data_IF_678834026618
#
_entry.id   IF_678834026618
#
_cell.length_a   1.000
_cell.length_b   1.000
_cell.length_c   1.000
_cell.angle_alpha   90.00
_cell.angle_beta   90.00
_cell.angle_gamma   90.00
#
_symmetry.space_group_name_H-M   'P 1'
#
loop_
_entity.id
_entity.type
_entity.pdbx_description
1 polymer ?
#
# COMPACT_ATOMS: atom_id res chain seq x y z
N UNK A 1 8.25 30.75 7.24
CA UNK A 1 6.53 30.66 6.41
C UNK A 1 6.67 29.05 7.08
N UNK A 2 5.76 29.20 8.45
CA UNK A 2 5.47 27.65 8.86
C UNK A 2 4.43 26.60 7.75
N UNK A 3 5.10 25.78 7.39
CA UNK A 3 4.49 24.60 6.27
C UNK A 3 3.14 23.85 6.99
N UNK A 4 2.24 24.48 6.13
CA UNK A 4 0.82 23.86 7.04
C UNK A 4 0.71 22.46 7.42
N UNK A 5 0.99 21.75 8.92
CA UNK A 5 0.60 20.55 8.87
C UNK A 5 -0.87 20.04 8.72
N UNK A 6 -1.36 20.95 7.90
CA UNK A 6 -2.93 20.34 7.96
C UNK A 6 -3.85 19.85 6.58
N UNK A 7 -2.91 19.50 5.35
CA UNK A 7 -4.20 19.52 4.10
C UNK A 7 -5.09 18.19 4.29
N UNK A 8 -5.15 17.68 5.42
CA UNK A 8 -5.97 16.60 5.77
C UNK A 8 -6.95 16.91 6.69
N UNK A 9 -7.13 18.02 7.16
CA UNK A 9 -7.72 17.90 8.13
C UNK A 9 -9.07 19.32 7.75
N UNK A 10 -9.64 19.27 6.74
CA UNK A 10 -10.83 19.81 5.90
C UNK A 10 -11.79 19.06 5.71
N UNK A 11 -12.08 18.18 5.53
CA UNK A 11 -13.42 17.69 5.08
C UNK A 11 -13.91 16.06 6.03
N UNK A 12 -14.55 16.53 6.75
CA UNK A 12 -15.63 15.75 7.56
C UNK A 12 -15.23 14.66 8.70
N UNK A 13 -14.78 14.63 9.56
CA UNK A 13 -14.17 14.08 10.91
C UNK A 13 -14.56 12.40 10.09
N UNK A 14 -13.91 11.75 9.64
CA UNK A 14 -14.58 10.30 8.91
C UNK A 14 -14.00 9.42 9.97
N UNK A 15 -15.64 8.85 10.21
CA UNK A 15 -15.20 7.58 11.47
C UNK A 15 -14.10 6.76 11.42
N UNK A 16 -14.01 6.10 12.35
CA UNK A 16 -12.48 5.51 12.89
C UNK A 16 -12.43 4.50 11.54
N UNK A 17 -13.68 3.93 10.75
CA UNK A 17 -13.21 2.97 9.98
C UNK A 17 -13.32 3.33 9.25
N UNK A 18 -13.43 4.73 8.55
CA UNK A 18 -13.00 5.58 7.07
C UNK A 18 -11.48 6.10 7.45
N UNK A 19 -10.88 6.36 8.44
CA UNK A 19 -9.67 6.53 8.11
C UNK A 19 -8.77 5.20 8.81
N UNK A 20 -9.53 3.69 8.90
CA UNK A 20 -8.96 2.65 8.55
C UNK A 20 -8.87 2.12 7.15
N UNK A 21 -10.18 2.40 6.60
CA UNK A 21 -10.21 2.39 5.37
C UNK A 21 -9.01 2.99 4.50
N UNK A 22 -8.86 4.37 5.07
CA UNK A 22 -7.89 4.84 3.78
C UNK A 22 -6.51 4.18 3.76
N UNK A 23 -6.47 4.24 5.75
CA UNK A 23 -4.61 3.59 5.85
C UNK A 23 -4.60 2.44 4.81
N UNK A 24 -5.78 1.21 5.17
CA UNK A 24 -5.71 0.20 4.43
C UNK A 24 -5.21 0.43 3.00
N UNK A 25 -6.27 1.16 2.22
CA UNK A 25 -5.86 1.69 0.54
C UNK A 25 -4.37 2.04 0.59
N UNK A 26 -4.05 3.39 1.23
CA UNK A 26 -2.86 3.52 1.02
C UNK A 26 -1.63 2.85 1.34
N UNK A 27 -1.47 2.16 2.18
CA UNK A 27 -0.72 1.13 2.82
C UNK A 27 -0.91 -0.20 1.50
N UNK A 28 -1.90 -0.38 1.21
CA UNK A 28 -1.95 -0.80 -0.05
C UNK A 28 -1.23 -0.79 -1.63
N UNK A 29 -1.37 0.21 -1.70
CA UNK A 29 -1.01 0.94 -2.99
C UNK A 29 0.44 1.04 -2.87
N UNK A 30 1.03 1.48 -1.93
CA UNK A 30 2.20 1.51 -1.38
C UNK A 30 3.05 0.65 -1.64
N UNK A 31 2.29 -0.29 -0.65
CA UNK A 31 3.11 -2.15 -1.06
C UNK A 31 2.97 -2.43 -2.15
N UNK A 32 1.88 -2.46 -3.27
CA UNK A 32 1.55 -3.30 -4.05
C UNK A 32 2.39 -2.06 -5.53
N UNK A 33 2.79 -1.17 -4.90
CA UNK A 33 3.81 -0.27 -6.24
C UNK A 33 5.33 -0.28 -5.94
N UNK A 34 5.52 -0.64 -4.78
CA UNK A 34 6.93 -1.12 -4.11
C UNK A 34 7.44 -2.34 -4.28
N UNK A 35 6.41 -3.44 -4.31
CA UNK A 35 6.18 -4.61 -4.83
C UNK A 35 6.46 -5.17 -6.12
N UNK A 36 5.55 -4.32 -7.50
CA UNK A 36 6.02 -4.07 -8.47
C UNK A 36 7.14 -3.40 -9.52
N UNK A 37 7.77 -2.30 -8.93
CA UNK A 37 9.46 -1.92 -9.25
C UNK A 37 10.00 -2.91 -8.51
N UNK A 38 10.53 -3.53 -7.14
CA UNK A 38 11.08 -4.52 -7.28
C UNK A 38 10.85 -5.84 -7.55
N UNK A 39 9.67 -6.18 -7.52
CA UNK A 39 9.34 -7.75 -7.63
C UNK A 39 9.52 -7.61 -9.25
N UNK A 40 9.22 -6.79 -10.11
CA UNK A 40 9.22 -6.25 -11.74
C UNK A 40 10.61 -6.34 -12.28
N UNK A 41 11.46 -5.24 -11.52
CA UNK A 41 12.62 -5.02 -12.01
C UNK A 41 13.38 -6.44 -11.59
N UNK A 42 13.59 -7.07 -10.52
CA UNK A 42 13.96 -8.88 -10.37
C UNK A 42 13.45 -9.31 -11.46
N UNK A 43 12.36 -10.11 -11.62
CA UNK A 43 11.63 -11.04 -12.61
C UNK A 43 12.00 -10.43 -13.89
N UNK A 44 11.95 -9.06 -14.14
CA UNK A 44 12.57 -8.47 -15.90
C UNK A 44 13.85 -9.10 -16.14
N UNK A 45 14.73 -9.09 -15.17
CA UNK A 45 16.27 -9.27 -15.36
C UNK A 45 16.14 -10.68 -14.94
N UNK A 46 15.56 -11.07 -14.54
CA UNK A 46 15.66 -13.30 -14.17
C UNK A 46 15.38 -13.66 -15.56
N UNK A 47 14.78 -12.88 -16.61
CA UNK A 47 14.56 -13.57 -17.86
C UNK A 47 12.97 -14.45 -18.19
N UNK A 48 12.15 -14.12 -16.98
CA UNK A 48 11.09 -15.13 -16.84
C UNK A 48 9.94 -14.56 -17.79
N UNK A 49 9.23 -15.58 -18.87
CA UNK A 49 8.57 -15.07 -19.74
C UNK A 49 7.24 -14.82 -19.18
N UNK A 50 7.18 -13.47 -19.11
CA UNK A 50 5.73 -13.02 -19.32
C UNK A 50 4.31 -13.83 -18.29
N UNK A 51 3.78 -14.66 -18.03
CA UNK A 51 2.85 -15.30 -17.18
C UNK A 51 3.21 -16.24 -15.96
N UNK A 52 4.10 -16.55 -16.62
CA UNK A 52 5.20 -16.99 -14.65
C UNK A 52 5.45 -15.90 -13.87
N UNK A 53 5.98 -14.87 -14.80
CA UNK A 53 6.99 -13.53 -14.01
C UNK A 53 5.42 -12.81 -13.47
N UNK A 54 4.46 -12.05 -13.78
CA UNK A 54 2.98 -11.91 -13.57
C UNK A 54 2.54 -12.53 -12.31
N UNK A 55 2.71 -14.19 -12.07
CA UNK A 55 1.92 -14.77 -11.32
C UNK A 55 2.87 -14.82 -10.45
N UNK A 56 4.07 -14.43 -10.18
CA UNK A 56 5.29 -14.48 -9.08
C UNK A 56 5.62 -12.99 -8.92
N UNK A 57 4.73 -12.23 -9.20
CA UNK A 57 5.59 -11.03 -9.06
C UNK A 57 3.82 -10.50 -8.49
N UNK A 58 2.39 -10.70 -9.20
CA UNK A 58 1.16 -10.97 -8.47
C UNK A 58 1.12 -11.16 -7.15
N UNK A 59 1.51 -12.96 -6.97
CA UNK A 59 1.47 -13.27 -5.48
C UNK A 59 2.59 -12.77 -4.54
N UNK A 60 3.62 -12.28 -4.87
CA UNK A 60 4.54 -11.28 -3.80
C UNK A 60 3.53 -10.14 -3.86
N UNK A 61 3.51 -9.24 -4.62
CA UNK A 61 2.36 -7.48 -4.81
C UNK A 61 1.55 -7.76 -3.94
N UNK A 62 0.43 -8.80 -3.91
CA UNK A 62 -0.65 -9.14 -3.01
C UNK A 62 -0.05 -9.86 -1.55
N UNK A 63 0.40 -10.56 -1.45
CA UNK A 63 0.70 -10.78 -0.30
C UNK A 63 1.69 -10.04 0.74
N UNK A 64 2.84 -8.98 -0.09
CA UNK A 64 3.16 -7.96 0.53
C UNK A 64 2.39 -6.24 0.33
N UNK A 65 1.45 -6.17 -0.28
CA UNK A 65 0.39 -5.28 -0.24
C UNK A 65 -0.73 -5.42 0.88
N UNK A 66 -1.35 -6.70 0.93
CA UNK A 66 -1.98 -7.20 2.04
C UNK A 66 -1.14 -6.86 3.50
N UNK A 67 -0.03 -7.28 3.79
CA UNK A 67 0.53 -6.80 4.96
C UNK A 67 0.87 -5.64 5.38
N UNK A 68 1.31 -4.89 4.09
CA UNK A 68 1.94 -3.43 4.44
C UNK A 68 0.54 -2.63 4.74
N UNK A 69 -0.75 -3.11 3.81
CA UNK A 69 -2.24 -2.51 3.92
C UNK A 69 -2.88 -2.37 5.41
N UNK A 70 -2.58 -3.99 6.11
CA UNK A 70 -2.94 -4.70 7.58
C UNK A 70 -2.24 -3.90 8.52
N UNK A 71 -1.14 -3.98 8.63
CA UNK A 71 -0.31 -2.98 9.59
C UNK A 71 -0.78 -0.86 9.84
N UNK A 72 -0.51 -0.89 8.42
CA UNK A 72 -1.20 0.80 8.53
C UNK A 72 -2.78 0.88 9.17
N UNK A 73 -3.94 -0.08 8.18
CA UNK A 73 -4.74 -0.40 9.16
C UNK A 73 -5.03 -0.26 10.69
N UNK A 74 -3.99 -1.23 11.10
CA UNK A 74 -4.40 -1.30 12.37
C UNK A 74 -3.72 -0.19 13.11
N UNK A 75 -2.57 0.37 12.83
CA UNK A 75 -1.70 1.36 13.13
C UNK A 75 -2.69 2.51 13.19
N UNK A 76 -3.52 2.62 12.30
CA UNK A 76 -4.59 3.65 12.46
C UNK A 76 -5.90 3.31 12.64
N UNK A 77 -6.35 2.15 13.28
CA UNK A 77 -7.50 1.66 14.13
C UNK A 77 -6.99 2.12 15.84
N UNK A 78 -5.88 1.70 15.85
CA UNK A 78 -5.50 2.25 17.12
C UNK A 78 -5.57 3.91 18.05
N UNK A 79 -4.97 4.77 16.35
CA UNK A 79 -4.78 5.61 16.51
C UNK A 79 -6.60 6.69 16.15
N UNK A 80 -6.82 5.78 16.19
CA UNK A 80 -8.47 6.55 15.90
C UNK A 80 -9.33 7.24 17.08
#
# INVERSE_FOLDING_TARGET
MPIAPNTYRGVSQPSCLAKVKFGFLMGFCVGVATGAIFGGFNCLRYGLRGRELIQTVGKGMFQGGGTFGMFMAIGTAIRC
#
